data_IF_093794242619
#
_entry.id   IF_093794242619
#
_cell.length_a   1.000
_cell.length_b   1.000
_cell.length_c   1.000
_cell.angle_alpha   90.00
_cell.angle_beta   90.00
_cell.angle_gamma   90.00
#
_symmetry.space_group_name_H-M   'P 1'
#
loop_
_entity.id
_entity.type
_entity.pdbx_description
1 polymer ?
#
# COMPACT_ATOMS: atom_id res chain seq x y z
N UNK A 1 5.26 0.72 13.59
CA UNK A 1 4.72 1.43 12.44
C UNK A 1 4.66 0.74 11.40
N UNK A 2 3.81 1.07 10.65
CA UNK A 2 2.92 0.38 9.72
C UNK A 2 3.18 0.92 8.34
N UNK A 3 4.06 0.14 7.13
CA UNK A 3 4.33 1.17 5.95
C UNK A 3 3.12 0.97 4.94
N UNK A 4 2.65 2.33 4.41
CA UNK A 4 1.32 1.97 3.46
C UNK A 4 1.65 2.90 2.30
N UNK A 5 0.91 2.60 1.45
CA UNK A 5 0.63 3.46 0.05
C UNK A 5 -0.41 4.13 -0.50
N UNK A 6 -0.88 5.07 -0.09
CA UNK A 6 -1.94 6.08 -0.71
C UNK A 6 -1.74 6.43 -2.30
N UNK A 7 -3.05 5.68 -2.84
CA UNK A 7 -2.54 6.01 -4.53
C UNK A 7 -3.59 7.20 -5.00
N UNK A 8 -3.47 8.50 -5.65
CA UNK A 8 -4.30 9.13 -5.91
C UNK A 8 -4.56 9.56 -7.59
N UNK A 9 -5.02 10.50 -8.19
CA UNK A 9 -5.06 11.07 -9.29
C UNK A 9 -4.03 11.51 -9.29
N UNK A 10 -2.76 11.40 -10.72
CA UNK A 10 -1.79 12.44 -11.03
C UNK A 10 -1.84 14.01 -10.73
N UNK A 11 -1.05 14.52 -10.31
CA UNK A 11 -1.18 16.14 -10.16
C UNK A 11 -1.59 15.92 -8.54
N UNK A 12 -2.00 14.98 -8.26
CA UNK A 12 -2.80 15.38 -6.47
C UNK A 12 -1.65 14.80 -5.26
N UNK A 13 -0.45 14.50 -6.29
CA UNK A 13 0.13 13.55 -4.95
C UNK A 13 0.83 14.54 -3.75
N UNK A 14 1.01 15.76 -4.29
CA UNK A 14 1.89 16.59 -3.19
C UNK A 14 0.21 17.19 -2.42
N UNK A 15 -0.71 17.27 -2.82
CA UNK A 15 -1.65 17.78 -2.08
C UNK A 15 -1.88 16.38 -1.20
N UNK A 16 -2.08 15.21 -1.27
CA UNK A 16 -2.38 13.84 -0.62
C UNK A 16 -0.91 13.73 0.36
N UNK A 17 0.37 14.43 0.10
CA UNK A 17 0.87 14.46 0.60
C UNK A 17 0.76 14.85 2.09
N UNK A 18 0.38 16.28 2.01
CA UNK A 18 -0.23 17.33 3.10
C UNK A 18 -1.23 17.09 3.68
N UNK A 19 -2.39 16.46 2.94
CA UNK A 19 -3.39 15.86 4.18
C UNK A 19 -2.83 14.90 4.94
N UNK A 20 -2.26 13.39 4.28
CA UNK A 20 -1.37 12.58 5.28
C UNK A 20 -0.59 12.81 6.13
N UNK A 21 0.34 14.08 6.06
CA UNK A 21 1.01 14.76 7.03
C UNK A 21 0.21 15.23 8.66
N UNK A 22 -0.93 16.02 7.98
CA UNK A 22 -1.95 16.60 9.04
C UNK A 22 -2.19 15.82 9.77
N UNK A 23 -2.76 14.33 9.27
CA UNK A 23 -3.21 13.62 9.74
C UNK A 23 -2.25 12.77 10.73
N UNK A 24 -1.15 12.72 11.05
CA UNK A 24 0.05 12.43 11.18
C UNK A 24 0.73 11.08 11.01
N UNK A 25 0.61 10.87 9.69
CA UNK A 25 1.43 10.01 8.88
C UNK A 25 3.02 10.64 8.93
N UNK A 26 4.20 9.11 8.45
CA UNK A 26 5.12 9.80 8.79
C UNK A 26 5.81 9.33 7.66
N UNK A 27 7.30 9.56 7.32
CA UNK A 27 8.16 9.23 5.84
C UNK A 27 7.34 9.13 4.91
N UNK A 28 6.88 10.34 4.19
CA UNK A 28 5.92 10.64 3.38
C UNK A 28 6.85 10.72 2.13
N UNK A 29 7.02 9.89 1.26
CA UNK A 29 7.57 9.91 -0.13
C UNK A 29 6.33 9.86 -1.15
N UNK A 30 6.38 10.76 -2.39
CA UNK A 30 5.52 11.35 -2.96
C UNK A 30 6.15 10.30 -4.46
N UNK A 31 5.26 9.50 -4.69
CA UNK A 31 5.73 8.96 -6.27
C UNK A 31 4.90 8.91 -7.13
N UNK A 32 4.63 8.65 -8.49
CA UNK A 32 3.95 8.90 -9.38
C UNK A 32 2.40 8.17 -9.29
N UNK A 33 1.32 8.74 -9.05
CA UNK A 33 0.28 8.33 -8.75
C UNK A 33 0.04 7.79 -7.20
N UNK A 34 0.71 8.15 -5.95
CA UNK A 34 0.81 7.96 -4.99
C UNK A 34 1.88 8.40 -3.80
N UNK A 35 1.23 8.03 -2.63
CA UNK A 35 2.54 8.27 -1.77
C UNK A 35 2.70 7.03 -0.23
N UNK A 36 3.90 7.10 -0.69
CA UNK A 36 4.18 6.20 0.46
C UNK A 36 4.11 6.55 1.73
N UNK A 37 4.09 6.10 3.27
CA UNK A 37 4.24 6.78 4.35
C UNK A 37 3.88 5.76 5.39
N UNK A 38 4.50 6.16 6.36
CA UNK A 38 4.46 5.23 7.62
C UNK A 38 3.73 5.93 9.02
N UNK A 39 2.84 4.91 9.13
CA UNK A 39 1.33 5.00 10.22
C UNK A 39 1.32 4.37 11.52
N UNK A 40 1.01 4.70 12.90
CA UNK A 40 1.03 3.82 13.80
C UNK A 40 -0.74 3.11 13.36
N UNK A 41 -1.29 2.26 13.89
CA UNK A 41 -2.73 1.72 13.80
C UNK A 41 -3.93 2.77 13.45
N UNK A 42 -3.91 3.78 14.67
CA UNK A 42 -4.27 4.73 14.96
C UNK A 42 -4.88 5.62 13.73
N UNK A 43 -3.64 6.08 13.17
CA UNK A 43 -2.91 7.12 11.76
C UNK A 43 -3.54 6.35 10.99
N UNK A 44 -3.14 5.01 10.37
CA UNK A 44 -3.70 3.86 9.54
C UNK A 44 -4.72 3.88 9.41
N UNK A 45 -5.91 4.10 10.64
CA UNK A 45 -7.58 4.24 10.75
C UNK A 45 -7.79 5.61 9.77
N UNK A 46 -6.90 6.56 11.04
CA UNK A 46 -7.27 7.84 10.60
C UNK A 46 -7.07 8.14 9.36
N UNK A 47 -6.49 7.46 8.56
CA UNK A 47 -6.45 8.15 6.88
C UNK A 47 -7.46 7.21 5.95
N UNK A 48 -7.75 6.19 6.25
CA UNK A 48 -8.72 5.43 5.50
C UNK A 48 -10.20 6.28 6.05
N UNK A 49 -9.87 7.01 7.16
CA UNK A 49 -12.06 7.79 7.35
C UNK A 49 -12.08 8.97 6.60
N UNK A 50 -10.52 9.77 6.94
CA UNK A 50 -10.37 11.26 6.55
C UNK A 50 -9.73 11.86 5.45
N UNK A 51 -9.17 10.74 4.58
CA UNK A 51 -8.70 10.96 3.22
C UNK A 51 -9.59 11.57 2.43
N UNK A 52 -9.54 12.57 1.63
CA UNK A 52 -10.62 12.88 0.83
C UNK A 52 -9.60 13.00 -0.81
N UNK A 53 -8.11 12.77 -0.74
CA UNK A 53 -7.71 12.44 -1.87
C UNK A 53 -7.39 10.76 -2.49
N UNK A 54 -7.15 10.53 -1.52
CA UNK A 54 -6.73 9.28 -1.49
C UNK A 54 -7.86 8.10 -2.34
N UNK A 55 -7.55 7.95 -3.43
CA UNK A 55 -8.10 6.62 -4.12
C UNK A 55 -8.74 5.38 -3.64
N UNK A 56 -7.29 5.02 -3.05
CA UNK A 56 -7.46 3.57 -2.56
C UNK A 56 -5.81 3.54 -1.49
N UNK A 57 -6.02 3.24 -0.33
CA UNK A 57 -4.94 3.06 0.84
C UNK A 57 -4.48 1.76 1.16
N UNK A 58 -3.21 0.94 0.46
CA UNK A 58 -3.11 -0.56 0.98
C UNK A 58 -2.18 -0.36 1.75
N UNK A 59 -2.37 -1.68 2.48
CA UNK A 59 -1.22 -2.58 3.21
C UNK A 59 -0.14 -3.31 2.50
N UNK A 60 0.99 -2.75 1.96
CA UNK A 60 2.40 -3.67 1.80
C UNK A 60 2.64 -4.95 2.13
N UNK A 61 1.63 -6.29 1.89
CA UNK A 61 2.66 -7.58 2.86
C UNK A 61 3.28 -8.50 2.48
N UNK A 62 4.51 -7.94 1.44
CA UNK A 62 5.50 -8.25 1.06
C UNK A 62 5.94 -7.81 0.06
N UNK A 63 7.47 -7.74 -0.45
CA UNK A 63 7.99 -7.28 -1.49
C UNK A 63 9.07 -8.92 -1.51
N UNK A 64 9.13 -8.79 -2.77
CA UNK A 64 9.97 -10.34 -3.54
C UNK A 64 10.13 -10.30 -5.11
N UNK A 65 11.65 -10.75 -5.49
CA UNK A 65 11.84 -10.48 -6.43
C UNK A 65 11.49 -11.98 -7.41
N UNK A 66 11.32 -11.64 -8.48
CA UNK A 66 10.48 -12.37 -9.91
C UNK A 66 10.84 -12.46 -10.75
N UNK A 67 11.94 -13.67 -10.85
CA UNK A 67 12.06 -13.85 -12.56
C UNK A 67 11.84 -15.03 -13.16
N UNK A 68 10.73 -15.84 -12.21
CA UNK A 68 10.36 -16.92 -12.80
C UNK A 68 8.67 -17.36 -12.12
N UNK A 69 8.41 -17.74 -12.54
CA UNK A 69 6.70 -18.39 -11.86
C UNK A 69 6.58 -19.09 -11.07
N UNK A 70 8.12 -19.59 -10.43
CA UNK A 70 8.21 -20.35 -9.15
C UNK A 70 8.46 -19.24 -8.34
N UNK A 71 9.17 -18.14 -8.78
CA UNK A 71 10.08 -17.42 -7.77
C UNK A 71 8.63 -16.29 -6.89
N UNK A 72 7.19 -16.34 -8.32
CA UNK A 72 6.03 -15.50 -7.89
C UNK A 72 5.13 -16.88 -6.73
N UNK A 73 5.14 -17.97 -7.12
CA UNK A 73 4.34 -18.76 -6.04
C UNK A 73 5.05 -19.13 -4.80
N UNK A 74 6.33 -19.26 -4.72
CA UNK A 74 7.30 -19.20 -3.38
C UNK A 74 6.98 -18.24 -2.56
N UNK A 75 7.40 -16.59 -3.04
CA UNK A 75 7.35 -15.81 -2.37
C UNK A 75 5.77 -15.68 -2.32
N UNK A 76 4.49 -15.52 -3.57
CA UNK A 76 3.54 -15.27 -2.61
C UNK A 76 3.16 -16.58 -1.13
N UNK A 77 3.59 -17.75 -1.51
CA UNK A 77 3.33 -18.56 -0.16
C UNK A 77 4.08 -18.10 0.80
N UNK A 78 5.28 -17.70 1.43
CA UNK A 78 5.38 -16.59 2.13
C UNK A 78 5.19 -16.20 3.69
N UNK A 79 3.63 -15.20 2.99
CA UNK A 79 2.76 -14.67 3.58
C UNK A 79 1.89 -15.57 4.18
N UNK A 80 1.71 -15.25 5.34
CA UNK A 80 1.25 -16.05 6.34
C UNK A 80 -0.45 -16.20 6.23
N UNK A 81 -1.05 -16.29 4.59
CA UNK A 81 -2.49 -16.25 4.58
C UNK A 81 -3.63 -16.62 5.57
N UNK A 82 -3.04 -17.41 6.60
CA UNK A 82 -4.24 -18.57 7.43
C UNK A 82 -4.55 -17.48 8.68
N UNK A 83 -3.73 -16.64 8.71
CA UNK A 83 -3.43 -15.80 10.23
C UNK A 83 -4.62 -14.71 9.64
N UNK A 84 -4.59 -14.22 8.31
CA UNK A 84 -5.55 -13.07 7.92
C UNK A 84 -6.69 -13.10 7.57
N UNK A 85 -6.95 -14.53 6.57
CA UNK A 85 -8.29 -14.89 6.51
C UNK A 85 -8.45 -16.23 7.09
N UNK A 86 -9.84 -16.17 7.52
CA UNK A 86 -10.77 -17.17 8.43
C UNK A 86 -11.20 -18.00 6.86
N UNK A 87 -11.77 -19.48 7.28
CA UNK A 87 -11.72 -20.21 6.05
C UNK A 87 -13.54 -19.73 5.31
N UNK A 88 -14.18 -18.78 6.22
CA UNK A 88 -15.33 -18.09 5.74
C UNK A 88 -15.20 -16.73 4.97
N UNK A 89 -13.90 -16.33 4.64
CA UNK A 89 -13.60 -15.17 4.10
C UNK A 89 -13.33 -15.58 2.60
N UNK A 90 -13.99 -14.65 1.60
CA UNK A 90 -13.71 -14.53 0.12
C UNK A 90 -12.77 -13.22 0.03
N UNK A 91 -11.39 -14.12 -1.00
CA UNK A 91 -10.96 -12.82 -1.32
C UNK A 91 -10.65 -13.41 -2.79
N UNK A 92 -10.28 -11.58 -3.77
CA UNK A 92 -9.76 -11.84 -4.76
C UNK A 92 -8.48 -11.15 -5.09
N UNK A 93 -8.06 -12.06 -6.51
CA UNK A 93 -6.27 -11.17 -7.14
C UNK A 93 -6.60 -10.37 -8.11
N UNK A 94 -6.57 -8.88 -8.13
CA UNK A 94 -6.18 -8.13 -9.05
C UNK A 94 -4.83 -7.50 -8.90
N UNK A 95 -4.10 -8.04 -10.65
CA UNK A 95 -2.74 -7.77 -11.01
C UNK A 95 -3.02 -6.76 -11.54
N UNK A 96 -1.87 -5.54 -11.01
CA UNK A 96 -1.22 -4.79 -11.69
C UNK A 96 0.61 -4.35 -11.52
N UNK A 97 0.54 -4.06 -12.81
CA UNK A 97 2.33 -4.33 -12.84
C UNK A 97 2.82 -2.58 -13.06
N UNK A 98 3.67 -2.45 -11.34
CA UNK A 98 3.92 -1.09 -11.54
C UNK A 98 5.10 -1.82 -11.77
N UNK A 99 5.70 -0.53 -13.10
CA UNK A 99 7.00 -0.24 -13.46
C UNK A 99 7.39 0.47 -12.50
N UNK A 100 8.48 0.12 -11.39
CA UNK A 100 9.43 0.90 -11.06
C UNK A 100 10.00 1.51 -12.25
N UNK A 101 10.32 2.61 -12.21
CA UNK A 101 11.81 3.19 -12.69
C UNK A 101 12.51 3.10 -12.10
N UNK A 102 13.46 2.63 -11.83
CA UNK A 102 15.02 3.16 -10.93
C UNK A 102 15.53 3.34 -11.83
N UNK A 103 15.42 5.24 -11.88
CA UNK A 103 17.20 5.76 -13.11
C UNK A 103 18.25 5.49 -11.64
#
# INVERSE_FOLDING_TARGET
MNSLFASTARGLEELLKSELDALGAQDLQVVQGGVHYEADDRTMYQSLMWSRLASRILLPLGEFGVYSDLDLYLGVQSVDWPTMFGSDKTFCCAFQRHQRFDS
#
